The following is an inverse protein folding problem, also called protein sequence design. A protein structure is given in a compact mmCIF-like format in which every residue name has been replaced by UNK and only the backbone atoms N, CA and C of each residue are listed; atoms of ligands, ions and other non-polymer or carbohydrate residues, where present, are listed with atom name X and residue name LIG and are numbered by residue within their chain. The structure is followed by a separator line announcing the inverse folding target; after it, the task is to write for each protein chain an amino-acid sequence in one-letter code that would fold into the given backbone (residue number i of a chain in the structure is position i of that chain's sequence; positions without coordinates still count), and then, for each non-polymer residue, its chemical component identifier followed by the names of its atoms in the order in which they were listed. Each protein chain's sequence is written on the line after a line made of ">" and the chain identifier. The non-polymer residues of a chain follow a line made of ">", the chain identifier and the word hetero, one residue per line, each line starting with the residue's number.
data_IF_410337530262
#
_entry.id   IF_410337530262
#
_cell.length_a   1.000
_cell.length_b   1.000
_cell.length_c   1.000
_cell.angle_alpha   90.00
_cell.angle_beta   90.00
_cell.angle_gamma   90.00
#
_symmetry.space_group_name_H-M   'P 1'
#
loop_
_entity.id
_entity.type
_entity.pdbx_description
1 polymer ?
#
# COMPACT_ATOMS: atom_id res chain seq x y z
N UNK A 1 -69.16 -87.42 26.04
CA UNK A 1 -68.53 -86.31 26.54
C UNK A 1 -67.45 -85.47 25.94
N UNK A 2 -66.97 -84.27 26.15
CA UNK A 2 -66.93 -83.36 24.65
C UNK A 2 -65.55 -82.61 25.01
N UNK A 3 -65.41 -81.98 24.40
CA UNK A 3 -63.52 -81.04 24.20
C UNK A 3 -63.37 -80.50 22.85
N UNK A 4 -64.23 -79.47 23.21
CA UNK A 4 -63.77 -78.27 22.07
C UNK A 4 -63.50 -76.64 22.76
N UNK A 5 -61.74 -76.52 22.92
CA UNK A 5 -62.03 -74.75 23.56
C UNK A 5 -62.02 -74.00 22.75
N UNK A 6 -62.85 -72.97 22.35
CA UNK A 6 -62.15 -71.98 21.44
C UNK A 6 -61.36 -71.14 21.89
N UNK A 7 -60.33 -70.83 21.56
CA UNK A 7 -59.35 -69.99 21.64
C UNK A 7 -59.67 -68.14 21.47
N UNK A 8 -59.93 -67.50 22.49
CA UNK A 8 -60.49 -65.96 22.33
C UNK A 8 -58.83 -65.18 22.16
N UNK A 9 -58.56 -64.75 20.13
CA UNK A 9 -58.02 -63.59 20.39
C UNK A 9 -58.03 -62.83 20.74
N UNK A 10 -57.10 -61.76 21.57
CA UNK A 10 -57.69 -60.48 21.81
C UNK A 10 -56.88 -59.76 20.74
N UNK A 11 -57.01 -58.06 20.16
CA UNK A 11 -56.42 -57.56 19.67
C UNK A 11 -54.99 -56.54 20.13
N UNK A 12 -54.32 -56.41 19.34
CA UNK A 12 -53.24 -56.11 19.74
C UNK A 12 -52.97 -54.41 20.33
N UNK A 13 -53.15 -53.64 21.19
CA UNK A 13 -53.02 -52.44 21.70
C UNK A 13 -52.65 -51.45 20.94
N UNK A 14 -53.66 -50.34 20.70
CA UNK A 14 -53.37 -49.26 19.62
C UNK A 14 -51.84 -48.21 20.08
N UNK A 15 -51.24 -47.95 19.35
CA UNK A 15 -49.76 -47.11 19.83
C UNK A 15 -50.14 -45.81 20.45
N UNK A 16 -50.17 -45.76 21.96
CA UNK A 16 -50.32 -44.57 22.64
C UNK A 16 -48.99 -43.74 21.85
N UNK A 17 -49.55 -41.85 21.64
CA UNK A 17 -49.38 -41.19 20.97
C UNK A 17 -48.51 -40.27 21.42
N UNK A 18 -47.77 -40.59 22.56
CA UNK A 18 -46.40 -39.80 23.59
C UNK A 18 -46.57 -38.20 22.72
N UNK A 19 -47.40 -37.51 23.57
CA UNK A 19 -46.34 -36.16 23.54
C UNK A 19 -45.20 -35.41 23.51
N UNK A 20 -44.35 -35.78 22.45
CA UNK A 20 -43.44 -35.06 22.14
C UNK A 20 -43.72 -33.34 22.62
N UNK A 21 -43.17 -33.01 23.96
CA UNK A 21 -42.91 -31.42 24.39
C UNK A 21 -41.84 -31.56 23.37
N UNK A 22 -41.61 -30.35 22.49
CA UNK A 22 -40.98 -29.72 21.42
C UNK A 22 -39.80 -28.85 22.61
N UNK A 23 -38.67 -28.89 23.10
CA UNK A 23 -38.10 -28.01 23.92
C UNK A 23 -37.10 -27.01 23.61
N UNK A 24 -37.90 -25.89 23.41
CA UNK A 24 -37.85 -24.48 22.36
C UNK A 24 -36.17 -24.27 22.87
N UNK A 25 -34.69 -24.56 22.66
CA UNK A 25 -33.55 -24.27 22.52
C UNK A 25 -33.29 -22.75 22.11
N UNK A 26 -32.94 -21.56 23.63
CA UNK A 26 -32.61 -20.75 22.95
C UNK A 26 -30.91 -20.69 22.81
N UNK A 27 -30.23 -19.72 22.34
CA UNK A 27 -28.99 -19.42 22.22
C UNK A 27 -28.31 -18.80 23.24
N UNK A 28 -27.20 -18.62 23.63
CA UNK A 28 -26.41 -17.75 24.48
C UNK A 28 -26.74 -16.71 24.28
N UNK A 29 -26.77 -15.49 25.37
CA UNK A 29 -26.21 -13.99 24.51
C UNK A 29 -25.29 -13.69 24.38
N UNK A 30 -24.33 -14.23 24.76
CA UNK A 30 -22.59 -14.52 24.40
C UNK A 30 -22.37 -15.09 23.08
N UNK A 31 -23.57 -15.69 22.30
CA UNK A 31 -22.95 -16.10 20.57
C UNK A 31 -22.40 -15.11 20.14
N UNK A 32 -22.78 -13.59 19.85
CA UNK A 32 -21.97 -12.92 18.80
C UNK A 32 -20.81 -13.27 19.25
N UNK A 33 -20.06 -13.45 20.11
CA UNK A 33 -18.77 -13.35 20.96
C UNK A 33 -18.20 -14.90 21.01
N UNK A 34 -19.06 -15.54 20.18
CA UNK A 34 -18.08 -17.14 19.89
C UNK A 34 -19.11 -18.05 20.87
N UNK A 35 -19.55 -18.26 21.63
CA UNK A 35 -20.38 -19.10 22.34
C UNK A 35 -21.19 -19.79 21.59
N UNK A 36 -20.72 -21.25 21.88
CA UNK A 36 -21.97 -21.93 20.81
C UNK A 36 -22.71 -22.78 21.46
N UNK A 37 -23.00 -21.94 23.07
CA UNK A 37 -24.12 -23.50 23.73
C UNK A 37 -26.00 -22.80 23.63
N UNK A 38 -26.34 -24.02 23.35
CA UNK A 38 -27.85 -23.38 23.10
C UNK A 38 -28.91 -23.83 23.89
N UNK A 39 -29.35 -23.66 24.95
CA UNK A 39 -29.99 -24.68 26.07
C UNK A 39 -31.55 -24.31 26.24
N UNK A 40 -32.22 -24.71 26.87
CA UNK A 40 -33.86 -24.28 27.45
C UNK A 40 -33.39 -23.30 28.51
N UNK A 41 -34.31 -22.54 28.33
CA UNK A 41 -34.84 -21.49 28.94
C UNK A 41 -34.18 -21.38 30.56
N UNK A 42 -34.74 -22.39 31.28
CA UNK A 42 -34.28 -22.83 32.94
C UNK A 42 -32.88 -23.24 33.12
N UNK A 43 -32.20 -23.98 32.17
CA UNK A 43 -30.78 -23.96 32.02
C UNK A 43 -30.09 -23.03 31.72
N UNK A 44 -30.51 -21.97 30.93
CA UNK A 44 -29.03 -20.66 30.12
C UNK A 44 -29.03 -19.85 31.45
N UNK A 45 -29.75 -19.37 32.24
CA UNK A 45 -29.33 -18.57 33.59
C UNK A 45 -28.36 -19.43 34.45
N UNK A 46 -28.50 -20.32 34.60
CA UNK A 46 -27.33 -21.29 35.54
C UNK A 46 -25.83 -21.66 34.22
N UNK A 47 -26.03 -21.81 32.83
CA UNK A 47 -24.97 -21.51 32.55
C UNK A 47 -24.04 -19.82 32.34
N UNK A 48 -25.01 -19.47 32.42
CA UNK A 48 -24.56 -17.39 32.59
C UNK A 48 -24.02 -17.63 33.57
N UNK A 49 -24.39 -17.87 34.92
CA UNK A 49 -23.39 -17.80 35.88
C UNK A 49 -21.93 -19.14 36.32
N UNK A 50 -22.22 -20.14 35.74
CA UNK A 50 -21.17 -20.86 35.83
C UNK A 50 -20.03 -20.33 34.56
N UNK A 51 -20.43 -19.92 33.53
CA UNK A 51 -19.14 -20.11 32.21
C UNK A 51 -19.01 -18.62 32.41
N UNK A 52 -18.97 -17.27 33.39
CA UNK A 52 -18.84 -16.12 33.35
C UNK A 52 -17.17 -15.61 32.63
N UNK A 53 -16.05 -16.95 33.50
CA UNK A 53 -14.72 -16.49 32.46
C UNK A 53 -14.71 -16.69 31.63
N UNK A 54 -15.33 -17.79 31.13
CA UNK A 54 -15.23 -18.16 29.77
C UNK A 54 -16.16 -16.75 28.63
N UNK A 55 -17.30 -16.68 29.04
CA UNK A 55 -17.51 -15.08 28.63
C UNK A 55 -16.72 -14.17 28.57
N UNK A 56 -16.37 -13.74 29.41
CA UNK A 56 -15.31 -12.44 29.75
C UNK A 56 -13.87 -12.61 28.65
N UNK A 57 -13.86 -14.21 29.13
CA UNK A 57 -12.46 -14.11 27.97
C UNK A 57 -12.84 -13.83 26.29
N UNK A 58 -14.03 -14.81 25.98
CA UNK A 58 -14.47 -14.23 24.66
C UNK A 58 -14.78 -12.60 24.10
N UNK A 59 -15.10 -11.85 25.26
CA UNK A 59 -15.24 -10.43 25.31
C UNK A 59 -14.16 -9.86 25.16
N UNK A 60 -13.14 -10.18 26.01
CA UNK A 60 -12.20 -9.61 25.64
C UNK A 60 -11.40 -10.00 24.47
N UNK A 61 -11.17 -11.41 23.81
CA UNK A 61 -10.57 -11.33 22.31
C UNK A 61 -11.33 -10.53 21.50
N UNK A 62 -12.53 -10.75 21.47
CA UNK A 62 -13.50 -9.35 20.30
C UNK A 62 -12.90 -8.46 20.34
N UNK A 63 -13.00 -7.42 21.47
CA UNK A 63 -12.42 -6.70 21.63
C UNK A 63 -11.03 -6.17 21.50
N UNK A 64 -10.05 -6.78 21.61
CA UNK A 64 -8.58 -6.89 21.11
C UNK A 64 -8.52 -6.92 19.58
N UNK A 65 -8.94 -8.14 19.18
CA UNK A 65 -9.26 -8.13 17.70
C UNK A 65 -10.01 -6.91 17.35
N UNK A 66 -11.07 -6.13 17.33
CA UNK A 66 -11.48 -5.16 16.90
C UNK A 66 -10.47 -3.60 16.98
N UNK A 67 -9.62 -3.65 18.16
CA UNK A 67 -9.15 -2.93 18.36
C UNK A 67 -7.58 -2.63 17.30
N UNK A 68 -7.56 -4.06 17.14
CA UNK A 68 -6.06 -4.05 16.15
C UNK A 68 -6.61 -3.97 14.24
N UNK A 69 -7.46 -4.66 14.43
CA UNK A 69 -8.48 -4.45 12.97
C UNK A 69 -8.44 -2.61 12.93
N UNK A 70 -9.09 -1.69 13.96
CA UNK A 70 -8.75 -0.46 13.59
C UNK A 70 -7.16 0.29 13.45
N UNK A 71 -6.35 -0.24 14.47
CA UNK A 71 -5.17 0.04 14.26
C UNK A 71 -4.65 -0.71 12.54
N UNK A 72 -4.85 -1.69 12.37
CA UNK A 72 -4.06 -2.02 11.05
C UNK A 72 -5.27 -1.11 10.03
N UNK A 73 -6.15 -0.79 9.81
CA UNK A 73 -7.04 0.08 8.93
C UNK A 73 -6.40 1.75 9.14
N UNK A 74 -6.37 2.31 10.10
CA UNK A 74 -5.80 2.99 10.18
C UNK A 74 -4.34 3.34 9.59
N UNK A 75 -3.29 2.46 9.99
CA UNK A 75 -1.98 2.09 8.85
C UNK A 75 -2.06 2.08 7.29
N UNK A 76 -2.95 1.32 7.09
CA UNK A 76 -3.82 1.31 5.64
C UNK A 76 -3.75 2.78 5.06
N UNK A 77 -4.77 3.71 5.78
CA UNK A 77 -4.99 4.83 4.89
C UNK A 77 -3.84 5.62 5.43
N UNK A 78 -2.99 5.93 5.98
CA UNK A 78 -1.97 6.40 6.19
C UNK A 78 -0.70 5.60 5.22
N UNK A 79 -0.58 4.93 4.94
CA UNK A 79 -0.30 4.36 3.69
C UNK A 79 -0.56 4.82 2.24
N UNK A 80 -1.59 4.63 1.84
CA UNK A 80 -2.65 5.15 0.87
C UNK A 80 -2.29 6.26 0.92
N UNK A 81 -2.83 7.27 2.15
CA UNK A 81 -2.54 8.75 1.48
C UNK A 81 -1.15 9.50 1.62
N UNK A 82 -0.07 8.49 1.86
CA UNK A 82 1.45 8.70 1.38
C UNK A 82 1.83 8.49 0.37
N UNK A 83 1.01 6.92 -0.70
CA UNK A 83 1.81 6.58 -1.72
C UNK A 83 0.47 8.10 -2.92
N UNK A 84 -0.82 8.31 -2.33
CA UNK A 84 -1.70 9.61 -3.27
C UNK A 84 -0.95 10.91 -3.35
N UNK A 85 0.36 11.03 -2.35
CA UNK A 85 0.34 12.11 -2.19
C UNK A 85 2.10 12.22 -3.02
N UNK A 86 2.59 11.23 -3.03
CA UNK A 86 3.79 10.67 -3.54
C UNK A 86 3.59 11.12 -5.47
N UNK A 87 2.80 10.04 -5.70
CA UNK A 87 2.10 10.26 -7.32
C UNK A 87 1.52 11.54 -7.29
N UNK A 88 0.87 12.33 -6.77
CA UNK A 88 0.58 13.81 -7.11
C UNK A 88 1.76 14.77 -7.45
N UNK A 89 2.72 14.54 -6.78
CA UNK A 89 3.70 15.23 -6.43
C UNK A 89 4.93 14.82 -8.06
N UNK A 90 4.97 13.69 -7.98
CA UNK A 90 5.13 13.08 -9.44
C UNK A 90 4.55 13.37 -10.50
N UNK A 91 3.78 13.54 -10.10
CA UNK A 91 2.63 14.36 -11.49
C UNK A 91 3.08 15.19 -11.88
N UNK A 92 2.93 16.51 -10.53
CA UNK A 92 3.22 17.87 -10.93
C UNK A 92 4.39 17.74 -11.73
N UNK A 93 5.41 16.93 -11.36
CA UNK A 93 7.16 17.08 -12.10
C UNK A 93 6.80 16.81 -13.15
N UNK A 94 5.98 15.53 -13.90
CA UNK A 94 5.80 15.26 -15.10
C UNK A 94 5.66 16.62 -16.04
N UNK A 95 4.49 17.15 -15.07
CA UNK A 95 3.93 18.23 -15.94
C UNK A 95 4.73 19.74 -16.49
N UNK A 96 5.64 20.06 -15.14
CA UNK A 96 6.11 21.39 -15.70
C UNK A 96 7.24 20.63 -16.59
N UNK A 97 8.14 18.90 -16.50
CA UNK A 97 8.88 18.66 -17.94
C UNK A 97 8.05 18.91 -18.89
N UNK A 98 6.38 18.44 -19.46
CA UNK A 98 6.17 18.42 -20.63
C UNK A 98 5.92 20.02 -21.05
N UNK A 99 5.81 20.78 -20.26
CA UNK A 99 5.64 22.46 -20.89
C UNK A 99 7.17 22.44 -20.96
N UNK A 100 7.96 22.71 -20.46
CA UNK A 100 9.32 22.83 -20.96
C UNK A 100 9.77 22.24 -22.30
N UNK A 101 9.35 21.26 -22.45
CA UNK A 101 9.50 20.34 -23.67
C UNK A 101 8.72 21.10 -25.01
N UNK A 102 7.38 21.72 -24.43
CA UNK A 102 6.67 22.50 -25.40
C UNK A 102 7.42 23.53 -25.68
N UNK A 103 7.91 24.51 -24.57
CA UNK A 103 8.74 25.33 -24.88
C UNK A 103 9.83 25.32 -25.75
N UNK A 104 10.92 24.11 -25.92
CA UNK A 104 12.01 24.12 -26.10
C UNK A 104 11.28 23.56 -27.79
N UNK A 105 9.98 22.88 -28.00
CA UNK A 105 9.73 22.65 -29.31
C UNK A 105 9.35 23.65 -30.28
N UNK A 106 8.57 24.70 -29.86
CA UNK A 106 8.11 25.91 -30.06
C UNK A 106 9.88 27.14 -30.31
N UNK A 107 10.41 26.90 -29.71
CA UNK A 107 12.05 27.48 -30.01
C UNK A 107 12.29 26.84 -30.97
N UNK A 108 12.46 25.56 -31.05
CA UNK A 108 13.35 25.01 -32.27
C UNK A 108 12.55 25.21 -33.40
N UNK A 109 11.39 24.77 -33.18
CA UNK A 109 10.37 25.24 -34.59
C UNK A 109 10.76 26.98 -35.28
N UNK A 110 10.36 27.27 -34.36
CA UNK A 110 10.84 28.78 -34.64
C UNK A 110 12.27 28.91 -35.21
N UNK A 111 13.08 28.87 -35.32
CA UNK A 111 14.69 28.81 -34.80
C UNK A 111 14.60 28.32 -36.32
N UNK A 112 14.23 27.12 -36.80
CA UNK A 112 14.10 26.56 -38.18
C UNK A 112 13.35 26.96 -39.26
N UNK A 113 12.27 28.04 -38.83
CA UNK A 113 11.34 28.75 -39.64
C UNK A 113 12.28 30.26 -39.86
N UNK A 114 12.93 30.73 -39.07
CA UNK A 114 14.08 32.02 -39.40
C UNK A 114 15.03 31.54 -40.27
N UNK A 115 15.55 30.53 -40.07
CA UNK A 115 16.54 29.59 -40.96
C UNK A 115 16.28 29.83 -41.97
N UNK A 116 14.96 29.22 -42.51
CA UNK A 116 14.32 28.79 -43.79
C UNK A 116 13.88 30.15 -44.52
N UNK A 117 13.65 30.87 -43.95
CA UNK A 117 13.47 32.64 -43.79
C UNK A 117 14.48 33.10 -44.64
N UNK A 118 15.64 33.43 -44.05
CA UNK A 118 17.01 33.65 -44.06
C UNK A 118 17.74 33.28 -45.09
N UNK A 119 17.34 32.43 -45.76
CA UNK A 119 17.59 31.49 -46.93
C UNK A 119 16.87 31.88 -48.17
N UNK A 120 15.57 32.16 -48.30
CA UNK A 120 14.85 32.57 -49.10
C UNK A 120 15.24 34.40 -49.69
N UNK A 121 15.64 34.88 -49.03
CA UNK A 121 16.04 36.69 -49.30
C UNK A 121 17.59 36.65 -49.73
N UNK A 122 18.33 36.07 -50.11
CA UNK A 122 19.98 35.99 -50.28
C UNK A 122 19.96 35.70 -51.78
N UNK A 123 19.07 36.78 -52.38
CA UNK A 123 19.78 36.70 -53.97
C UNK A 123 20.67 37.94 -54.01
N UNK A 124 22.01 37.89 -53.88
CA UNK A 124 22.73 39.34 -54.26
C UNK A 124 24.19 38.78 -54.12
N UNK A 125 24.72 38.92 -55.02
CA UNK A 125 25.97 37.90 -55.44
C UNK A 125 27.31 38.25 -54.42
N UNK A 126 27.10 39.11 -53.98
CA UNK A 126 28.68 40.42 -53.23
C UNK A 126 28.75 39.70 -51.99
N UNK A 127 27.71 38.95 -51.18
CA UNK A 127 28.19 38.39 -49.44
C UNK A 127 28.20 36.91 -49.55
N UNK A 128 29.28 36.09 -49.94
CA UNK A 128 29.66 34.80 -49.57
C UNK A 128 30.54 35.08 -48.66
N UNK A 129 31.44 35.49 -48.70
CA UNK A 129 33.10 35.17 -47.78
C UNK A 129 32.47 35.69 -46.22
N UNK A 130 31.55 36.53 -46.19
CA UNK A 130 31.34 37.15 -44.60
C UNK A 130 30.25 36.58 -44.27
N UNK A 131 29.50 35.73 -44.88
CA UNK A 131 28.77 34.67 -44.32
C UNK A 131 29.50 33.60 -44.01
N UNK A 132 30.40 32.83 -44.97
CA UNK A 132 31.26 31.77 -44.72
C UNK A 132 32.26 31.83 -43.21
N UNK A 133 32.68 32.87 -43.01
CA UNK A 133 33.54 33.15 -42.51
C UNK A 133 32.48 33.40 -40.70
N UNK A 134 31.55 33.75 -40.70
CA UNK A 134 30.50 33.55 -39.63
C UNK A 134 29.70 32.11 -39.11
N UNK A 135 30.00 31.22 -40.52
CA UNK A 135 29.34 29.92 -40.38
C UNK A 135 30.33 29.10 -39.69
N UNK A 136 31.35 29.55 -40.01
CA UNK A 136 33.00 28.95 -39.19
C UNK A 136 33.43 29.23 -38.31
N UNK A 137 33.02 30.57 -38.07
CA UNK A 137 33.27 30.95 -36.07
C UNK A 137 32.09 30.95 -35.30
N UNK A 138 30.92 30.25 -35.85
CA UNK A 138 29.62 29.94 -35.33
C UNK A 138 30.08 28.25 -34.47
N UNK A 139 30.58 27.38 -35.93
CA UNK A 139 30.83 26.15 -35.92
C UNK A 139 32.29 26.37 -34.97
N UNK A 140 32.86 26.92 -34.84
CA UNK A 140 34.38 26.67 -33.78
C UNK A 140 33.83 27.19 -32.39
N UNK A 141 32.71 28.03 -32.15
CA UNK A 141 31.93 28.41 -31.14
C UNK A 141 31.11 27.06 -30.49
N UNK A 142 30.20 26.26 -30.98
CA UNK A 142 29.58 25.72 -31.28
C UNK A 142 30.61 24.38 -30.66
N UNK A 143 31.46 24.16 -31.22
CA UNK A 143 32.18 22.52 -30.74
C UNK A 143 33.90 23.13 -29.72
N UNK A 144 34.14 24.29 -29.37
CA UNK A 144 34.35 25.19 -27.84
C UNK A 144 33.10 24.40 -26.92
N UNK A 145 32.23 24.79 -27.11
CA UNK A 145 30.50 24.68 -25.88
C UNK A 145 30.55 22.75 -25.71
N UNK A 146 30.50 21.92 -27.19
CA UNK A 146 30.42 20.88 -27.08
C UNK A 146 31.31 20.39 -26.20
N UNK A 147 32.13 20.80 -26.24
CA UNK A 147 33.91 20.36 -25.68
C UNK A 147 33.65 20.67 -23.83
N UNK A 148 33.08 21.81 -23.69
CA UNK A 148 32.81 22.24 -21.85
C UNK A 148 32.00 21.21 -21.74
N UNK A 149 30.97 21.44 -22.49
CA UNK A 149 29.51 20.49 -21.72
C UNK A 149 30.14 19.03 -21.70
N UNK A 150 30.95 18.50 -21.96
CA UNK A 150 31.53 17.23 -22.00
C UNK A 150 32.52 16.95 -20.58
N UNK A 151 33.71 18.33 -20.51
CA UNK A 151 34.08 18.27 -19.52
C UNK A 151 33.43 19.03 -18.02
N UNK A 152 32.03 19.08 -17.97
CA UNK A 152 31.62 19.46 -17.20
C UNK A 152 30.34 18.29 -16.72
N UNK A 153 30.20 17.37 -17.64
CA UNK A 153 29.48 16.09 -17.22
C UNK A 153 30.53 15.22 -16.67
N UNK A 154 31.75 14.69 -16.81
CA UNK A 154 32.72 14.12 -16.65
C UNK A 154 32.79 14.68 -15.36
N UNK A 155 32.91 15.75 -15.03
CA UNK A 155 33.14 16.38 -13.69
C UNK A 155 31.92 16.28 -12.53
N UNK A 156 30.59 16.59 -13.00
CA UNK A 156 29.54 15.70 -12.56
C UNK A 156 29.28 14.27 -11.99
N UNK A 157 29.99 13.55 -12.93
CA UNK A 157 30.45 11.92 -13.00
C UNK A 157 30.95 12.08 -11.54
N UNK A 158 32.16 12.20 -11.59
CA UNK A 158 33.78 12.18 -10.99
C UNK A 158 32.81 12.55 -9.38
N UNK A 159 31.84 13.78 -9.19
CA UNK A 159 31.37 14.22 -8.13
C UNK A 159 30.48 13.39 -7.62
N UNK A 160 29.71 12.30 -8.20
CA UNK A 160 28.33 11.67 -8.03
C UNK A 160 28.93 10.38 -7.56
N UNK A 161 30.54 9.95 -7.92
CA UNK A 161 31.71 8.93 -7.62
C UNK A 161 32.04 9.19 -5.95
N UNK A 162 32.56 10.22 -6.00
CA UNK A 162 32.79 10.49 -4.36
C UNK A 162 31.52 10.81 -3.22
N UNK A 163 30.37 11.42 -3.83
CA UNK A 163 29.74 11.21 -2.77
C UNK A 163 29.02 9.87 -2.30
N UNK A 164 28.96 9.14 -3.70
CA UNK A 164 28.54 7.57 -3.00
C UNK A 164 29.89 6.94 -2.48
N UNK A 165 31.01 7.79 -2.27
CA UNK A 165 32.21 6.72 -1.63
C UNK A 165 32.11 7.85 0.07
N UNK A 166 31.64 8.83 0.19
CA UNK A 166 31.71 9.67 1.56
C UNK A 166 30.18 9.43 2.01
N UNK A 167 29.22 8.56 1.55
CA UNK A 167 27.71 7.97 1.96
C UNK A 167 28.58 6.66 2.66
N UNK A 168 29.17 6.00 2.20
CA UNK A 168 29.40 4.52 2.73
C UNK A 168 30.47 5.40 3.63
N UNK A 169 31.38 5.82 4.24
CA UNK A 169 32.05 6.42 5.88
C UNK A 169 31.61 7.09 6.75
N UNK A 170 30.20 6.85 6.57
CA UNK A 170 29.43 7.38 7.29
C UNK A 170 28.46 6.10 8.18
N UNK A 171 28.58 5.45 7.34
CA UNK A 171 28.11 4.11 8.50
C UNK A 171 29.54 3.51 9.04
N UNK A 172 29.58 3.76 10.32
CA UNK A 172 30.20 3.12 11.33
C UNK A 172 31.50 3.60 12.30
N UNK A 173 30.36 4.56 13.07
CA UNK A 173 31.17 4.83 14.56
C UNK A 173 29.77 4.60 15.50
N UNK A 174 28.98 3.91 15.64
CA UNK A 174 28.22 3.41 16.77
C UNK A 174 29.02 3.09 17.79
N UNK A 175 29.24 4.44 18.57
CA UNK A 175 30.12 3.86 19.73
C UNK A 175 29.62 2.91 20.87
N UNK A 176 30.78 2.17 21.06
CA UNK A 176 30.24 0.92 22.03
C UNK A 176 29.70 1.27 23.42
N UNK A 177 29.47 2.77 24.14
CA UNK A 177 29.06 3.45 25.27
C UNK A 177 27.56 3.63 25.16
N UNK A 178 27.50 3.50 24.31
CA UNK A 178 25.64 3.74 24.07
C UNK A 178 25.38 2.93 23.79
N UNK A 179 25.45 1.60 23.40
CA UNK A 179 25.08 -0.13 23.60
C UNK A 179 24.90 -0.80 24.71
N UNK A 180 25.70 0.14 25.66
CA UNK A 180 26.35 -0.47 26.93
C UNK A 180 25.14 0.66 28.08
N UNK A 181 24.74 2.03 27.55
CA UNK A 181 23.48 2.26 28.28
C UNK A 181 22.27 1.98 27.84
N UNK A 182 22.01 1.61 26.65
CA UNK A 182 20.96 0.74 26.31
C UNK A 182 20.25 -0.70 27.30
N UNK A 183 21.11 -1.32 27.26
CA UNK A 183 21.30 -2.50 27.94
C UNK A 183 21.14 -2.60 29.75
N UNK A 184 21.36 -1.11 30.07
CA UNK A 184 21.71 -0.74 31.42
C UNK A 184 19.92 -0.37 31.92
N UNK A 185 19.35 0.21 30.61
CA UNK A 185 17.75 0.75 30.88
C UNK A 185 17.20 0.28 30.50
N UNK A 186 17.13 -1.28 30.28
CA UNK A 186 15.87 -2.19 30.27
C UNK A 186 16.06 -4.08 31.09
N UNK A 187 16.91 -3.40 32.07
CA UNK A 187 16.73 -4.63 33.16
C UNK A 187 16.03 -3.98 34.33
N UNK A 188 14.64 -3.17 33.92
CA UNK A 188 13.94 -3.45 35.25
C UNK A 188 13.02 -3.23 35.34
#
# INVERSE_FOLDING_TARGET
>A
MPSGREGTHLPPPAPVRGLSMEVKLKPCTYRSFGCPVKLSEDLLNKHLEEDVETHLNLVTKALNLEKSQKEFQKEVIQVATRRCREADGENMQLRKQLQALELFEQLVTGSINESKLSKKFSTDDEKSESREDNIAASSRKLQTLLQEHKDISDEVKKLKEELAQTTDDTEVREVPEVRLLMKLTLNI
#
